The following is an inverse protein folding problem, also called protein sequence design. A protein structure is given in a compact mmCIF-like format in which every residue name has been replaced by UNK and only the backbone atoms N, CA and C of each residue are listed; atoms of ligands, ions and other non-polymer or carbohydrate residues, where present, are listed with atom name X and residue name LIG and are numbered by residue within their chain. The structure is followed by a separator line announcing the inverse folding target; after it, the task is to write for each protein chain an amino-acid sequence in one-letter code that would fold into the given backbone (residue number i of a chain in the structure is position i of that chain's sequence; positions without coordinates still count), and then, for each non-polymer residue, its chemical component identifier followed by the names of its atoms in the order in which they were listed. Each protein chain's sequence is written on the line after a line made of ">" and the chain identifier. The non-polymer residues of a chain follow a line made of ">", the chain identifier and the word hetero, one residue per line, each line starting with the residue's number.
data_IF_519304873419
#
_entry.id   IF_519304873419
#
_cell.length_a   1.000
_cell.length_b   1.000
_cell.length_c   1.000
_cell.angle_alpha   90.00
_cell.angle_beta   90.00
_cell.angle_gamma   90.00
#
_symmetry.space_group_name_H-M   'P 1'
#
loop_
_entity.id
_entity.type
_entity.pdbx_description
1 polymer ?
#
# COMPACT_ATOMS: atom_id res chain seq x y z
N UNK A 1 -1.90 -6.84 3.57
CA UNK A 1 -1.47 -5.45 2.62
C UNK A 1 -1.03 -4.61 3.42
N UNK A 2 0.89 -4.14 3.19
CA UNK A 2 1.40 -2.85 3.63
C UNK A 2 1.95 -1.69 3.06
N UNK A 3 1.52 -0.44 3.73
CA UNK A 3 2.06 0.49 2.32
C UNK A 3 2.14 0.16 0.62
N UNK A 4 3.00 -0.04 0.06
CA UNK A 4 3.33 -0.17 -1.22
C UNK A 4 2.43 -1.73 -1.88
N UNK A 5 2.68 -2.67 -0.76
CA UNK A 5 1.81 -3.19 -1.09
C UNK A 5 0.36 -3.19 -0.98
N UNK A 6 -0.25 -2.21 -0.94
CA UNK A 6 -1.65 -2.20 -1.47
C UNK A 6 -1.87 -1.84 -2.90
N UNK A 7 -1.09 -1.31 -3.30
CA UNK A 7 -0.83 -1.13 -5.00
C UNK A 7 -0.86 -2.42 -5.72
N UNK A 8 0.37 -3.44 -5.37
CA UNK A 8 0.33 -4.49 -5.91
C UNK A 8 -0.24 -5.74 -5.71
N UNK A 9 -0.97 -5.33 -4.41
CA UNK A 9 -1.65 -6.72 -3.81
C UNK A 9 -2.88 -7.07 -4.64
N UNK A 10 -3.52 -5.39 -4.24
CA UNK A 10 -4.91 -5.47 -4.96
C UNK A 10 -5.18 -6.25 -5.91
N UNK A 11 -4.65 -5.56 -7.39
CA UNK A 11 -4.31 -6.65 -8.30
C UNK A 11 -4.58 -7.75 -8.98
N UNK A 12 -3.58 -8.47 -7.67
CA UNK A 12 -3.45 -9.64 -7.40
C UNK A 12 -3.99 -10.60 -7.07
N UNK A 13 -5.44 -9.99 -6.38
CA UNK A 13 -6.00 -10.85 -6.18
C UNK A 13 -7.47 -11.07 -6.95
N UNK A 14 -7.42 -10.84 -8.42
CA UNK A 14 -8.22 -11.04 -9.51
C UNK A 14 -7.89 -12.76 -9.88
N UNK A 15 -9.44 -13.08 -9.88
CA UNK A 15 -9.61 -14.58 -10.33
C UNK A 15 -9.32 -15.64 -8.85
N UNK A 16 -8.82 -14.86 -7.30
CA UNK A 16 -8.40 -15.76 -6.03
C UNK A 16 -9.61 -15.23 -5.29
N UNK A 17 -10.66 -14.44 -5.31
CA UNK A 17 -11.48 -14.63 -4.73
C UNK A 17 -12.31 -15.87 -4.32
N UNK A 18 -12.87 -16.00 -3.02
CA UNK A 18 -13.61 -16.99 -2.38
C UNK A 18 -14.97 -17.42 -3.74
N UNK A 19 -15.34 -16.44 -3.79
CA UNK A 19 -16.76 -16.00 -5.02
C UNK A 19 -15.98 -16.68 -6.47
N UNK A 20 -14.93 -16.22 -7.09
CA UNK A 20 -14.27 -16.10 -8.21
C UNK A 20 -13.74 -17.98 -8.34
N UNK A 21 -13.72 -18.23 -7.13
CA UNK A 21 -12.67 -19.77 -7.15
C UNK A 21 -14.16 -20.71 -7.20
N UNK A 22 -15.31 -20.69 -6.22
CA UNK A 22 -16.36 -21.09 -5.78
C UNK A 22 -17.19 -21.33 -7.46
N UNK A 23 -17.19 -20.04 -8.08
CA UNK A 23 -17.53 -19.99 -9.55
C UNK A 23 -17.34 -21.02 -10.53
N UNK A 24 -16.06 -21.37 -10.85
CA UNK A 24 -14.85 -22.02 -11.08
C UNK A 24 -14.77 -23.67 -10.56
N UNK A 25 -15.73 -24.05 -9.62
CA UNK A 25 -16.07 -25.58 -9.19
C UNK A 25 -14.34 -25.27 -8.52
N UNK A 26 -13.53 -24.83 -7.99
CA UNK A 26 -12.47 -24.27 -7.22
C UNK A 26 -12.46 -24.42 -5.55
N UNK A 27 -11.78 -24.84 -4.86
CA UNK A 27 -11.98 -24.85 -3.30
C UNK A 27 -10.96 -23.61 -2.97
N UNK A 28 -11.69 -23.16 -1.60
CA UNK A 28 -10.73 -22.16 -0.83
C UNK A 28 -10.91 -20.96 -1.82
N UNK A 29 -10.36 -19.80 -1.10
CA UNK A 29 -10.08 -18.26 -1.49
C UNK A 29 -10.22 -17.49 -1.08
N UNK A 30 -9.75 -16.13 -1.72
CA UNK A 30 -9.35 -14.91 -0.61
C UNK A 30 -10.77 -14.50 0.26
N UNK A 31 -11.25 -14.60 0.98
CA UNK A 31 -12.31 -14.23 1.79
C UNK A 31 -11.96 -12.83 2.64
N UNK A 32 -11.34 -12.04 2.52
CA UNK A 32 -11.30 -10.24 3.29
C UNK A 32 -9.80 -9.98 2.60
N UNK A 33 -9.75 -8.88 2.44
CA UNK A 33 -8.44 -8.27 2.48
C UNK A 33 -7.87 -6.85 3.46
N UNK A 34 -6.82 -6.86 4.15
CA UNK A 34 -6.44 -6.37 5.15
C UNK A 34 -5.47 -5.07 4.58
N UNK A 35 -6.24 -4.08 4.60
CA UNK A 35 -4.90 -3.04 4.46
C UNK A 35 -4.54 -2.16 5.24
N UNK A 36 -3.01 -1.72 5.74
CA UNK A 36 -2.61 -0.96 6.83
C UNK A 36 -1.71 -0.07 6.38
N UNK A 37 -2.03 0.87 6.77
CA UNK A 37 -1.11 2.17 5.68
C UNK A 37 -1.10 2.39 4.67
N UNK A 38 -1.78 1.77 3.52
CA UNK A 38 -1.52 1.05 2.58
C UNK A 38 -2.01 1.91 1.37
N UNK A 39 -0.75 1.71 -0.43
CA UNK A 39 -2.15 2.63 -1.15
C UNK A 39 -2.72 1.98 -1.82
N UNK A 40 -3.88 2.31 -2.32
CA UNK A 40 -5.08 2.19 -2.81
C UNK A 40 -5.28 2.96 -4.12
N UNK A 41 -5.30 2.36 -5.00
CA UNK A 41 -5.20 2.96 -6.31
C UNK A 41 -6.32 2.01 -7.24
N UNK A 42 -7.07 3.09 -7.86
CA UNK A 42 -8.31 2.91 -8.79
C UNK A 42 -7.90 2.19 -9.66
N UNK A 43 -8.80 1.29 -10.21
CA UNK A 43 -8.68 1.03 -11.70
C UNK A 43 -8.33 2.22 -12.98
N UNK A 44 -7.10 1.81 -13.40
CA UNK A 44 -6.89 3.16 -14.55
C UNK A 44 -5.99 4.75 -14.45
N UNK A 45 -6.35 4.95 -12.97
CA UNK A 45 -5.53 5.91 -12.61
C UNK A 45 -3.98 5.31 -11.62
N UNK A 46 -3.50 6.01 -11.97
CA UNK A 46 -2.08 6.19 -11.22
C UNK A 46 -2.60 6.90 -9.85
N UNK A 47 -1.75 6.63 -8.54
CA UNK A 47 -1.49 6.84 -7.47
C UNK A 47 -1.49 8.65 -7.15
N UNK A 48 -0.54 9.40 -8.44
CA UNK A 48 -0.59 10.40 -7.95
C UNK A 48 -2.04 11.70 -8.56
N UNK A 49 -2.81 10.61 -9.42
CA UNK A 49 -3.76 11.46 -10.26
C UNK A 49 -4.70 11.03 -9.64
N UNK A 50 -4.84 10.04 -8.45
CA UNK A 50 -5.56 9.57 -7.21
C UNK A 50 -5.68 10.69 -5.74
N UNK A 51 -3.95 11.59 -6.21
CA UNK A 51 -3.88 12.44 -4.87
C UNK A 51 -3.51 11.78 -3.25
N UNK A 52 -3.05 10.35 -3.53
CA UNK A 52 -2.88 9.55 -2.57
C UNK A 52 -1.25 9.49 -2.09
N UNK A 53 -0.39 9.81 -2.83
CA UNK A 53 0.74 9.87 -2.51
C UNK A 53 1.47 11.53 -2.35
N UNK A 54 1.54 11.70 -1.00
CA UNK A 54 2.95 12.35 -0.50
C UNK A 54 3.95 11.31 -0.46
N UNK A 55 4.66 12.55 -1.32
CA UNK A 55 5.89 11.67 -1.49
C UNK A 55 6.73 11.77 -0.39
N UNK A 56 7.77 10.90 0.38
CA UNK A 56 8.42 10.69 1.32
C UNK A 56 9.55 10.90 1.22
N UNK A 57 10.54 11.60 1.88
CA UNK A 57 11.49 12.59 1.65
C UNK A 57 12.60 11.19 0.70
N UNK A 58 12.85 10.93 -0.40
CA UNK A 58 13.66 10.18 -1.20
C UNK A 58 14.85 10.69 -1.96
N UNK A 59 16.03 9.36 -1.79
CA UNK A 59 16.81 9.82 -3.13
C UNK A 59 16.95 8.96 -3.56
N UNK A 60 17.20 9.10 -4.98
CA UNK A 60 17.37 8.41 -6.53
C UNK A 60 19.34 7.60 -5.99
N UNK A 61 18.93 6.27 -6.11
CA UNK A 61 20.58 5.55 -6.29
C UNK A 61 21.33 6.04 -7.51
N UNK A 62 22.60 5.72 -7.63
CA UNK A 62 22.94 5.54 -8.69
C UNK A 62 22.45 4.48 -9.94
N UNK A 63 22.01 3.52 -9.60
CA UNK A 63 21.22 2.43 -10.00
C UNK A 63 20.06 2.14 -10.63
N UNK A 64 19.29 4.18 -10.35
CA UNK A 64 18.25 3.99 -10.53
C UNK A 64 17.14 3.41 -9.78
N UNK A 65 17.40 3.19 -8.21
CA UNK A 65 16.70 2.76 -7.32
C UNK A 65 16.00 4.02 -6.69
N UNK A 66 15.11 3.77 -5.50
CA UNK A 66 14.75 4.71 -4.69
C UNK A 66 15.61 4.60 -3.26
N UNK A 67 16.03 5.12 -2.61
CA UNK A 67 15.80 5.05 -0.85
C UNK A 67 15.30 6.26 -0.11
N UNK A 68 14.48 5.95 0.96
CA UNK A 68 14.16 6.70 2.10
C UNK A 68 15.06 7.29 2.62
N UNK A 69 15.11 8.81 2.70
CA UNK A 69 15.98 9.47 3.81
C UNK A 69 15.25 9.66 5.10
N UNK A 70 16.27 9.29 5.72
CA UNK A 70 16.11 9.22 7.58
C UNK A 70 14.98 7.90 7.56
N UNK A 71 14.72 6.93 7.61
CA UNK A 71 14.37 6.08 8.14
C UNK A 71 14.11 5.92 9.27
N UNK A 72 15.31 6.44 10.24
CA UNK A 72 15.18 6.50 11.56
C UNK A 72 13.65 7.54 11.93
N UNK A 73 13.86 8.82 11.87
CA UNK A 73 12.49 9.54 11.84
C UNK A 73 11.08 9.16 11.06
N UNK A 74 11.21 8.45 10.06
CA UNK A 74 9.88 7.82 9.75
C UNK A 74 9.67 6.95 9.71
N UNK A 75 10.17 6.04 8.91
CA UNK A 75 9.57 4.39 9.44
C UNK A 75 9.69 3.67 10.83
N UNK A 76 10.77 3.96 11.98
CA UNK A 76 11.13 3.40 12.96
C UNK A 76 11.34 4.60 14.10
N UNK A 77 10.59 5.50 14.10
CA UNK A 77 10.69 6.71 15.06
C UNK A 77 10.41 6.45 16.36
N UNK A 78 9.35 5.58 16.82
CA UNK A 78 8.71 5.34 17.98
C UNK A 78 9.31 4.04 18.29
N UNK A 79 10.16 3.61 18.32
CA UNK A 79 11.30 2.73 18.50
C UNK A 79 12.50 3.09 19.75
N UNK A 80 12.80 2.05 20.66
CA UNK A 80 14.73 2.63 21.08
C UNK A 80 15.66 2.29 19.70
N UNK A 81 16.91 3.51 20.26
CA UNK A 81 17.54 4.04 19.34
C UNK A 81 18.24 2.47 18.78
N UNK A 82 18.48 1.93 19.65
CA UNK A 82 19.27 0.61 18.95
C UNK A 82 18.51 -0.27 17.79
N UNK A 83 16.90 -0.09 18.00
CA UNK A 83 16.38 -0.91 16.98
C UNK A 83 15.80 0.07 16.04
N UNK A 84 16.02 1.53 16.21
CA UNK A 84 15.68 2.12 14.66
C UNK A 84 17.01 1.75 13.84
N UNK A 85 18.55 2.15 14.49
CA UNK A 85 19.26 1.98 13.62
C UNK A 85 19.29 0.20 12.60
N UNK A 86 18.57 -0.73 13.76
CA UNK A 86 19.25 -1.70 13.32
C UNK A 86 17.74 -2.19 12.48
N UNK A 87 16.90 -1.84 12.49
CA UNK A 87 15.89 -1.90 11.27
C UNK A 87 15.91 -1.01 9.94
N UNK A 88 16.45 0.18 10.22
CA UNK A 88 16.96 0.69 9.35
C UNK A 88 18.01 0.42 8.38
N UNK A 89 18.65 -0.77 8.96
CA UNK A 89 20.02 -1.05 8.24
C UNK A 89 19.52 -2.14 7.71
N UNK A 90 18.44 -2.87 7.53
CA UNK A 90 17.93 -3.71 6.65
C UNK A 90 16.66 -3.21 5.41
N UNK A 91 16.59 -2.46 5.70
CA UNK A 91 15.90 -1.43 4.69
C UNK A 91 17.07 -1.96 3.22
N UNK A 92 16.69 -1.72 2.23
CA UNK A 92 17.07 -2.19 0.43
C UNK A 92 16.53 -1.16 -0.32
N UNK A 93 17.24 -0.47 -1.25
CA UNK A 93 16.95 0.40 -2.22
C UNK A 93 15.38 -0.23 -3.02
N UNK A 94 14.55 0.56 -3.31
CA UNK A 94 13.51 0.06 -3.78
C UNK A 94 13.19 0.49 -5.45
N UNK A 95 13.41 -0.62 -6.01
CA UNK A 95 13.17 -0.36 -7.48
C UNK A 95 11.19 -0.86 -7.90
N UNK A 96 10.85 -0.14 -8.24
CA UNK A 96 9.54 -0.16 -8.55
C UNK A 96 8.80 0.69 -9.33
N UNK A 97 7.46 1.23 -9.96
CA UNK A 97 6.49 1.79 -10.38
C UNK A 97 5.98 2.54 -9.58
N UNK A 98 5.97 3.99 -9.03
CA UNK A 98 5.35 4.40 -7.86
C UNK A 98 3.89 4.81 -9.30
N UNK A 99 4.23 5.72 -10.70
CA UNK A 99 3.47 6.21 -11.24
C UNK A 99 2.67 4.87 -12.16
N UNK A 100 2.97 3.65 -12.31
CA UNK A 100 1.77 2.93 -13.08
C UNK A 100 0.49 2.77 -12.73
N UNK A 101 -0.50 3.20 -13.82
CA UNK A 101 -2.03 2.97 -13.37
C UNK A 101 -2.60 1.70 -12.57
N UNK A 102 -3.21 1.53 -12.06
CA UNK A 102 -3.68 0.89 -10.91
C UNK A 102 -4.51 -0.15 -12.20
N UNK A 103 -4.27 -1.60 -11.61
CA UNK A 103 -4.82 -2.71 -12.13
C UNK A 103 -6.41 -2.96 -11.32
N UNK A 104 -6.61 -4.46 -11.70
CA UNK A 104 -8.12 -4.60 -11.33
C UNK A 104 -8.15 -4.29 -9.74
N UNK A 105 -8.89 -3.54 -9.13
CA UNK A 105 -9.56 -3.28 -7.97
C UNK A 105 -10.27 -4.32 -6.90
N UNK A 106 -9.59 -5.13 -6.76
CA UNK A 106 -10.27 -5.95 -5.82
C UNK A 106 -10.51 -6.13 -4.47
N UNK A 107 -10.79 -4.86 -3.84
CA UNK A 107 -10.97 -4.16 -2.47
C UNK A 107 -12.51 -3.77 -3.12
N UNK A 108 -13.18 -4.12 -4.70
CA UNK A 108 -14.45 -3.66 -4.74
C UNK A 108 -15.50 -5.18 -4.90
N UNK A 109 -14.47 -6.06 -5.04
CA UNK A 109 -15.29 -7.44 -5.28
C UNK A 109 -15.21 -8.46 -4.03
N UNK A 110 -13.98 -7.96 -3.08
CA UNK A 110 -13.68 -8.90 -1.43
C UNK A 110 -13.94 -7.40 -1.19
N UNK A 111 -14.50 -8.28 0.46
CA UNK A 111 -14.53 -7.17 1.46
C UNK A 111 -13.38 -6.94 2.25
N UNK A 112 -13.37 -5.34 2.45
CA UNK A 112 -12.40 -4.82 3.29
C UNK A 112 -11.73 -4.40 4.64
N UNK A 113 -11.20 -4.11 4.83
CA UNK A 113 -10.75 -3.32 6.06
C UNK A 113 -9.80 -2.85 6.15
N UNK A 114 -9.72 -1.10 6.31
CA UNK A 114 -8.53 -0.14 6.23
C UNK A 114 -7.83 -0.09 8.25
N UNK A 115 -6.90 -0.67 8.76
CA UNK A 115 -6.22 -0.71 10.04
C UNK A 115 -4.88 1.27 9.58
N UNK A 116 -5.93 2.09 10.41
CA UNK A 116 -5.35 3.63 10.38
C UNK A 116 -4.64 3.18 11.40
N UNK A 117 -2.86 4.16 11.27
CA UNK A 117 -2.07 4.11 12.07
C UNK A 117 -1.86 5.76 12.65
N UNK A 118 -2.78 6.29 13.54
CA UNK A 118 -2.40 7.52 13.90
C UNK A 118 -0.79 8.54 13.83
N UNK A 119 -0.10 7.50 13.96
CA UNK A 119 1.44 7.90 14.26
C UNK A 119 2.41 7.53 12.75
N UNK A 120 1.92 6.86 11.55
CA UNK A 120 2.40 6.72 10.50
C UNK A 120 2.91 8.24 9.99
N UNK A 121 4.59 8.48 9.90
CA UNK A 121 4.78 9.90 9.71
C UNK A 121 5.38 9.79 8.02
N UNK A 122 4.37 8.60 7.05
CA UNK A 122 4.78 8.76 5.86
C UNK A 122 3.57 8.84 4.91
N UNK A 123 2.85 7.72 5.82
CA UNK A 123 0.98 8.17 5.11
C UNK A 123 0.49 8.88 5.95
N UNK A 124 0.29 9.78 6.21
CA UNK A 124 0.03 10.64 7.51
C UNK A 124 -1.93 10.20 7.61
N UNK A 125 -1.93 10.63 8.68
CA UNK A 125 -3.27 9.78 9.36
C UNK A 125 -4.68 10.50 8.03
N UNK A 126 -4.06 11.94 7.82
CA UNK A 126 -5.36 12.63 6.70
C UNK A 126 -4.71 12.29 5.31
N UNK A 127 -3.96 11.51 5.33
CA UNK A 127 -3.51 11.04 3.72
C UNK A 127 -4.69 9.46 3.66
N UNK A 128 -4.47 8.78 5.09
CA UNK A 128 -4.97 7.57 4.90
C UNK A 128 -6.53 7.79 5.19
N UNK A 129 -7.18 8.78 5.72
CA UNK A 129 -8.75 9.25 5.67
C UNK A 129 -8.64 9.35 4.02
N UNK A 130 -8.12 10.36 3.68
CA UNK A 130 -8.51 10.42 2.08
C UNK A 130 -8.44 9.38 0.87
N UNK A 131 -7.94 8.53 0.92
CA UNK A 131 -7.50 7.01 0.67
C UNK A 131 -8.71 6.56 0.69
N UNK A 132 -9.25 6.16 1.80
CA UNK A 132 -10.48 5.60 2.43
C UNK A 132 -11.53 6.08 2.01
N UNK A 133 -11.64 7.79 2.25
CA UNK A 133 -12.45 8.27 1.51
C UNK A 133 -13.13 7.96 0.18
N UNK A 134 -11.87 7.81 -0.63
CA UNK A 134 -11.91 7.96 -2.38
C UNK A 134 -11.94 6.28 -2.70
N UNK A 135 -11.56 5.50 -1.71
CA UNK A 135 -11.81 3.88 -2.18
C UNK A 135 -13.69 3.78 -1.83
N UNK A 136 -14.15 4.19 -0.56
CA UNK A 136 -15.19 3.85 -0.61
C UNK A 136 -16.56 4.73 -1.23
N UNK A 137 -15.89 5.97 -2.19
CA UNK A 137 -16.38 6.51 -2.82
C UNK A 137 -16.78 6.12 -4.44
N UNK A 138 -15.85 5.30 -4.30
CA UNK A 138 -15.39 4.03 -5.92
C UNK A 138 -16.94 2.73 -5.40
N UNK A 139 -16.99 2.50 -4.29
CA UNK A 139 -17.97 1.75 -4.21
C UNK A 139 -17.43 0.13 -3.27
N UNK A 140 -16.05 0.64 -2.58
CA UNK A 140 -15.75 -0.29 -1.42
C UNK A 140 -16.52 -0.85 -0.30
#
# INVERSE_FOLDING_TARGET
>A
MHSYGGKVGTPAVQGLSKAARTSNGLPGGIVHLVFLTAAITPEGLSADEFGSIGLPPIRETAEGATELIDPTKYFYHDLPTDQQKYWASKLRPFKGSRIDKGGYAGYLHVPSTYLVCENDRVVQVELQRKIIKAAVQAGA
#
